data_IF_317762462339
#
_entry.id   IF_317762462339
#
_cell.length_a   1.000
_cell.length_b   1.000
_cell.length_c   1.000
_cell.angle_alpha   90.00
_cell.angle_beta   90.00
_cell.angle_gamma   90.00
#
_symmetry.space_group_name_H-M   'P 1'
#
loop_
_entity.id
_entity.type
_entity.pdbx_description
1 polymer ?
#
# COMPACT_ATOMS: atom_id res chain seq x y z
N UNK A 1 29.07 4.47 34.14
CA UNK A 1 27.69 3.70 33.58
C UNK A 1 27.49 4.67 32.59
N UNK A 2 28.15 3.79 31.49
CA UNK A 2 27.96 4.24 30.19
C UNK A 2 26.18 4.32 29.72
N UNK A 3 25.47 5.46 29.39
CA UNK A 3 24.39 5.72 28.65
C UNK A 3 24.95 5.00 27.10
N UNK A 4 23.71 4.32 27.08
CA UNK A 4 23.97 3.08 25.61
C UNK A 4 22.97 4.07 25.15
N UNK A 5 23.39 5.01 23.77
CA UNK A 5 22.50 5.70 23.17
C UNK A 5 21.76 4.36 22.02
N UNK A 6 20.38 4.48 22.83
CA UNK A 6 19.90 3.69 22.10
C UNK A 6 19.40 4.45 20.88
N UNK A 7 19.32 3.89 19.12
CA UNK A 7 19.27 4.43 18.80
C UNK A 7 17.49 4.39 18.56
N UNK A 8 17.35 5.67 18.34
CA UNK A 8 15.56 5.74 18.04
C UNK A 8 15.19 4.47 16.80
N UNK A 9 14.08 4.07 17.70
CA UNK A 9 13.06 2.98 16.85
C UNK A 9 12.47 3.15 15.68
N UNK A 10 13.00 2.84 14.76
CA UNK A 10 12.28 2.97 13.25
C UNK A 10 10.42 3.12 13.74
N UNK A 11 9.64 4.33 13.17
CA UNK A 11 8.57 3.90 13.66
C UNK A 11 7.70 3.35 12.18
N UNK A 12 6.81 2.78 13.00
CA UNK A 12 5.44 2.12 11.55
C UNK A 12 5.04 2.80 10.86
N UNK A 13 5.11 4.47 10.99
CA UNK A 13 4.65 5.51 10.40
C UNK A 13 5.57 6.13 9.60
N UNK A 14 6.77 5.44 9.71
CA UNK A 14 8.15 6.00 8.84
C UNK A 14 8.04 5.29 7.40
N UNK A 15 7.49 3.78 7.39
CA UNK A 15 7.73 2.98 6.16
C UNK A 15 6.96 3.30 5.27
N UNK A 16 7.39 3.22 4.15
CA UNK A 16 6.85 3.62 2.92
C UNK A 16 6.64 2.54 2.00
N UNK A 17 6.38 2.13 1.38
CA UNK A 17 6.33 1.41 -0.28
C UNK A 17 5.33 1.96 -1.23
N UNK A 18 5.48 1.62 -2.40
CA UNK A 18 4.74 2.16 -3.55
C UNK A 18 3.79 0.93 -3.43
N UNK A 19 2.39 1.26 -3.91
CA UNK A 19 0.96 1.00 -3.88
C UNK A 19 0.67 0.32 -5.38
N UNK A 20 1.35 1.23 -6.33
CA UNK A 20 0.75 0.01 -8.11
C UNK A 20 1.06 -1.16 -7.68
N UNK A 21 0.06 -2.05 -9.26
CA UNK A 21 0.15 -3.33 -9.07
C UNK A 21 1.57 -4.19 -9.22
N UNK A 22 1.80 -2.78 -10.01
CA UNK A 22 3.63 -3.08 -10.30
C UNK A 22 4.32 -3.02 -9.49
N UNK A 23 4.53 -2.32 -8.45
CA UNK A 23 5.86 -2.83 -7.61
C UNK A 23 5.22 -3.44 -6.51
N UNK A 24 3.78 -3.73 -6.01
CA UNK A 24 3.30 -5.06 -5.85
C UNK A 24 3.62 -6.10 -5.75
N UNK A 25 3.43 -6.25 -7.09
CA UNK A 25 4.02 -7.36 -7.97
C UNK A 25 5.47 -7.94 -7.81
N UNK A 26 6.01 -6.92 -7.77
CA UNK A 26 7.75 -6.58 -7.93
C UNK A 26 8.12 -6.85 -6.17
N UNK A 27 7.57 -6.36 -5.13
CA UNK A 27 7.74 -6.85 -4.29
C UNK A 27 7.66 -8.40 -3.46
N UNK A 28 6.52 -8.77 -4.07
CA UNK A 28 6.74 -10.20 -3.62
C UNK A 28 7.04 -11.15 -4.69
N UNK A 29 8.26 -10.92 -5.15
CA UNK A 29 8.91 -11.71 -5.97
C UNK A 29 10.27 -11.95 -4.90
N UNK A 30 10.50 -11.10 -4.00
CA UNK A 30 11.37 -11.14 -3.03
C UNK A 30 11.82 -12.57 -3.10
N UNK A 31 13.16 -13.59 -2.95
CA UNK A 31 13.12 -14.70 -2.85
C UNK A 31 14.34 -14.90 -1.83
N UNK A 32 14.29 -15.75 -0.92
CA UNK A 32 15.20 -15.53 0.06
C UNK A 32 16.55 -16.67 -0.01
N UNK A 33 17.39 -16.78 0.65
CA UNK A 33 18.69 -17.62 -0.36
C UNK A 33 18.29 -18.99 0.20
N UNK A 34 18.03 -18.76 1.64
CA UNK A 34 17.28 -20.33 2.96
C UNK A 34 16.29 -19.45 3.33
N UNK A 35 15.76 -20.27 4.12
CA UNK A 35 14.37 -20.24 5.28
C UNK A 35 14.60 -21.15 6.39
N UNK A 36 15.21 -21.14 7.78
CA UNK A 36 14.97 -21.77 8.58
C UNK A 36 14.60 -21.17 9.85
N UNK A 37 14.37 -22.09 10.95
CA UNK A 37 13.66 -21.20 12.03
C UNK A 37 14.70 -20.30 12.93
N UNK A 38 16.08 -19.95 12.56
CA UNK A 38 16.89 -19.36 12.84
C UNK A 38 16.21 -17.39 12.27
N UNK A 39 16.19 -17.80 10.51
CA UNK A 39 15.64 -16.56 9.63
C UNK A 39 13.98 -15.83 10.74
N UNK A 40 13.03 -17.36 10.82
CA UNK A 40 11.70 -16.73 11.75
C UNK A 40 11.94 -16.62 12.64
N UNK A 41 13.01 -16.28 13.66
CA UNK A 41 13.76 -15.73 14.65
C UNK A 41 14.00 -13.86 14.23
N UNK A 42 14.83 -14.28 13.56
CA UNK A 42 15.17 -13.29 13.37
C UNK A 42 14.20 -11.81 12.50
N UNK A 43 12.98 -12.62 11.50
CA UNK A 43 11.54 -11.61 11.75
C UNK A 43 10.95 -11.31 12.91
N UNK A 44 11.15 -12.31 13.74
CA UNK A 44 10.02 -11.90 14.91
C UNK A 44 11.09 -11.18 16.09
N UNK A 45 12.21 -11.05 15.87
CA UNK A 45 12.91 -9.69 16.87
C UNK A 45 13.05 -8.52 16.11
N UNK A 46 12.96 -8.72 14.35
CA UNK A 46 12.81 -7.16 13.73
C UNK A 46 11.37 -6.83 14.09
N UNK A 47 10.47 -7.31 14.32
CA UNK A 47 9.34 -6.80 14.42
C UNK A 47 8.64 -6.43 15.44
N UNK A 48 9.76 -6.73 16.72
CA UNK A 48 10.16 -6.22 18.54
C UNK A 48 10.87 -4.99 18.07
N UNK A 49 11.77 -4.55 17.72
CA UNK A 49 12.39 -3.59 17.05
C UNK A 49 11.84 -2.34 16.64
N UNK A 50 10.42 -1.95 16.32
CA UNK A 50 9.86 -0.88 15.54
C UNK A 50 9.21 -0.45 16.44
N UNK A 51 8.67 0.76 16.54
CA UNK A 51 8.09 1.39 17.62
C UNK A 51 6.39 1.36 16.55
N UNK A 52 5.56 0.89 17.46
CA UNK A 52 4.46 0.57 17.12
C UNK A 52 3.49 2.39 16.99
N UNK A 53 3.62 3.19 17.82
CA UNK A 53 3.30 4.52 18.13
C UNK A 53 1.27 4.16 18.74
N UNK A 54 1.63 3.16 20.06
CA UNK A 54 0.32 2.74 20.40
C UNK A 54 -0.57 1.89 19.64
N UNK A 55 0.01 1.21 18.61
CA UNK A 55 -0.49 0.22 18.10
C UNK A 55 -0.44 -0.88 18.42
N UNK A 56 -1.27 -2.10 18.53
CA UNK A 56 -1.29 -3.63 19.20
C UNK A 56 -1.24 -4.13 17.97
N UNK A 57 -0.68 -5.27 17.81
CA UNK A 57 -0.38 -6.34 16.82
C UNK A 57 -0.19 -7.38 17.40
N UNK A 58 -0.73 -8.99 16.31
CA UNK A 58 -0.38 -10.22 16.46
C UNK A 58 0.37 -10.54 15.35
N UNK A 59 1.16 -11.27 15.14
CA UNK A 59 1.78 -12.00 14.21
C UNK A 59 2.52 -13.61 14.02
N UNK A 60 2.30 -14.39 12.74
CA UNK A 60 3.12 -15.79 13.12
C UNK A 60 3.61 -15.62 11.83
N UNK A 61 4.91 -16.94 11.61
CA UNK A 61 5.98 -17.04 10.47
C UNK A 61 5.53 -18.33 10.18
N UNK A 62 4.87 -18.82 9.65
CA UNK A 62 4.28 -20.12 9.11
C UNK A 62 4.72 -20.96 8.14
N UNK A 63 4.74 -22.56 7.96
CA UNK A 63 5.25 -22.81 6.99
C UNK A 63 3.87 -23.40 6.57
N UNK A 64 3.37 -23.67 5.08
CA UNK A 64 2.18 -23.99 4.49
C UNK A 64 2.22 -25.90 4.93
N UNK A 65 3.24 -25.90 5.31
CA UNK A 65 3.20 -27.82 6.33
C UNK A 65 2.50 -27.56 6.91
N UNK A 66 2.15 -26.84 8.14
CA UNK A 66 1.67 -26.41 9.16
C UNK A 66 2.40 -25.90 10.34
N UNK A 67 3.96 -25.64 10.46
CA UNK A 67 4.77 -25.63 11.54
C UNK A 67 4.53 -23.76 11.22
N UNK A 68 4.45 -23.86 12.61
CA UNK A 68 4.47 -22.21 13.10
C UNK A 68 6.25 -22.18 13.71
N UNK A 69 7.00 -21.50 12.94
CA UNK A 69 8.77 -21.31 13.09
C UNK A 69 8.56 -20.56 14.42
N UNK A 70 7.65 -19.62 14.62
CA UNK A 70 7.37 -17.97 15.32
C UNK A 70 6.30 -17.32 14.95
N UNK A 71 5.49 -16.73 16.57
CA UNK A 71 4.82 -15.80 16.37
C UNK A 71 4.78 -15.06 18.16
N UNK A 72 3.94 -14.01 18.16
CA UNK A 72 4.05 -13.02 19.37
C UNK A 72 2.86 -11.80 19.18
N UNK A 73 2.77 -11.92 20.23
CA UNK A 73 1.59 -10.52 20.53
C UNK A 73 2.75 -9.38 20.73
N UNK A 74 2.59 -7.64 20.39
CA UNK A 74 2.97 -6.53 20.82
C UNK A 74 1.70 -6.05 20.98
N UNK A 75 1.49 -5.47 22.11
CA UNK A 75 0.52 -4.88 23.15
C UNK A 75 -0.58 -5.37 23.43
N UNK A 76 -1.83 -5.61 23.34
CA UNK A 76 -2.92 -6.12 23.11
C UNK A 76 -3.76 -6.58 22.19
N UNK A 77 -4.19 -7.59 22.01
CA UNK A 77 -4.89 -8.66 20.74
C UNK A 77 -6.20 -9.14 21.44
N UNK A 78 -7.26 -8.94 20.55
CA UNK A 78 -8.43 -10.15 20.71
C UNK A 78 -8.56 -11.08 20.32
N UNK A 79 -9.09 -12.52 20.26
CA UNK A 79 -9.54 -13.92 19.77
C UNK A 79 -9.82 -13.35 18.05
N UNK A 80 -10.13 -12.71 17.80
CA UNK A 80 -10.94 -12.63 16.40
C UNK A 80 -9.33 -11.82 15.52
N UNK A 81 -8.67 -11.06 16.00
CA UNK A 81 -7.41 -10.95 15.32
C UNK A 81 -6.46 -12.00 14.91
N UNK A 82 -6.72 -13.29 15.61
CA UNK A 82 -6.26 -14.91 15.13
C UNK A 82 -7.07 -14.95 14.01
N UNK A 83 -8.42 -15.00 13.53
CA UNK A 83 -9.10 -15.23 12.18
C UNK A 83 -8.99 -14.68 11.11
N UNK A 84 -8.52 -13.51 11.88
CA UNK A 84 -7.71 -12.24 10.23
C UNK A 84 -6.41 -13.17 9.85
N UNK A 85 -5.62 -12.90 10.99
CA UNK A 85 -3.90 -13.99 10.98
C UNK A 85 -4.54 -14.89 9.80
N UNK A 86 -5.37 -16.06 10.64
CA UNK A 86 -5.66 -17.33 9.78
C UNK A 86 -6.06 -17.04 8.40
N UNK A 87 -7.29 -16.43 8.05
CA UNK A 87 -7.95 -15.87 6.51
C UNK A 87 -6.82 -15.04 5.58
N UNK A 88 -5.76 -14.35 6.25
CA UNK A 88 -4.67 -13.88 5.38
C UNK A 88 -3.51 -14.70 4.87
N UNK A 89 -3.24 -15.77 5.88
CA UNK A 89 -2.27 -16.64 5.12
C UNK A 89 -2.97 -17.68 4.87
N UNK A 90 -4.05 -18.12 4.60
CA UNK A 90 -4.83 -18.42 3.54
C UNK A 90 -4.70 -18.80 2.18
N UNK A 91 -5.10 -16.98 2.06
CA UNK A 91 -5.14 -16.26 0.96
C UNK A 91 -3.60 -16.31 0.18
N UNK A 92 -2.88 -16.21 0.82
CA UNK A 92 -1.27 -16.60 0.23
C UNK A 92 -0.63 -17.97 0.06
N UNK A 93 -1.72 -18.71 0.97
CA UNK A 93 -1.26 -20.69 0.43
C UNK A 93 -2.01 -21.07 -0.58
N UNK A 94 -3.32 -20.03 -0.85
CA UNK A 94 -3.74 -20.52 -2.13
C UNK A 94 -3.67 -19.81 -3.54
N UNK A 95 -3.01 -18.39 -3.41
CA UNK A 95 -3.34 -17.83 -4.90
C UNK A 95 -1.57 -17.61 -5.00
N UNK A 96 -0.96 -17.72 -3.89
CA UNK A 96 0.61 -17.35 -3.83
C UNK A 96 0.88 -15.91 -4.03
N UNK A 97 0.34 -15.21 -3.39
CA UNK A 97 0.59 -13.80 -3.51
C UNK A 97 -0.17 -13.25 -1.91
N UNK A 98 1.03 -12.06 -1.93
CA UNK A 98 0.19 -11.62 -0.89
C UNK A 98 -0.61 -11.16 -0.41
N UNK A 99 -1.77 -10.83 0.71
CA UNK A 99 -2.73 -10.75 0.74
C UNK A 99 -3.25 -9.80 0.72
N UNK A 100 -2.52 -8.59 0.72
CA UNK A 100 -2.90 -7.23 0.01
C UNK A 100 -2.88 -7.10 -1.70
N UNK A 101 -1.46 -7.61 -2.40
CA UNK A 101 -1.84 -7.72 -4.12
C UNK A 101 -3.01 -8.67 -4.49
N UNK A 102 -2.91 -9.76 -3.75
CA UNK A 102 -4.44 -10.25 -3.98
C UNK A 102 -5.56 -9.39 -4.08
N UNK A 103 -5.85 -8.94 -3.13
CA UNK A 103 -7.08 -8.05 -2.66
C UNK A 103 -7.21 -6.56 -3.70
N UNK A 104 -6.18 -6.03 -4.04
CA UNK A 104 -5.37 -5.04 -4.53
C UNK A 104 -6.09 -5.17 -6.02
N UNK A 105 -5.57 -6.66 -6.76
CA UNK A 105 -6.31 -7.31 -8.21
C UNK A 105 -7.35 -7.37 -8.14
N UNK A 106 -8.24 -8.23 -6.64
CA UNK A 106 -10.11 -8.25 -7.11
C UNK A 106 -10.52 -6.84 -7.26
N UNK A 107 -10.00 -5.81 -6.28
CA UNK A 107 -10.52 -4.60 -6.53
C UNK A 107 -10.61 -3.96 -7.81
N UNK A 108 -9.56 -3.83 -8.37
CA UNK A 108 -9.08 -3.74 -9.51
C UNK A 108 -9.47 -4.08 -10.40
N UNK A 109 -10.09 -5.70 -10.26
CA UNK A 109 -10.60 -6.33 -11.66
C UNK A 109 -12.41 -5.92 -11.77
N UNK A 110 -12.84 -6.15 -10.42
CA UNK A 110 -14.60 -5.47 -9.79
C UNK A 110 -14.71 -3.77 -9.93
N UNK A 111 -14.35 -3.64 -9.62
CA UNK A 111 -14.03 -2.19 -9.55
C UNK A 111 -13.01 -1.26 -9.95
N UNK A 112 -12.79 -1.63 -11.34
CA UNK A 112 -12.34 -0.28 -12.01
C UNK A 112 -12.64 1.01 -11.87
N UNK A 113 -11.81 2.08 -12.29
CA UNK A 113 -12.36 3.30 -12.30
C UNK A 113 -10.96 4.24 -13.68
N UNK A 114 -11.86 4.66 -14.38
CA UNK A 114 -10.91 5.52 -15.82
C UNK A 114 -9.74 6.08 -14.89
N UNK A 115 -9.00 6.49 -15.37
CA UNK A 115 -7.63 6.96 -14.80
C UNK A 115 -7.81 8.61 -13.82
N UNK A 116 -8.97 9.50 -14.92
CA UNK A 116 -9.41 10.73 -14.38
C UNK A 116 -10.60 10.89 -13.55
N UNK A 117 -11.22 9.69 -13.35
CA UNK A 117 -12.72 9.42 -13.11
C UNK A 117 -12.64 8.75 -11.17
N UNK A 118 -13.78 9.40 -10.44
CA UNK A 118 -13.53 9.04 -8.97
C UNK A 118 -14.49 8.36 -8.81
N UNK A 119 -14.90 8.11 -7.77
CA UNK A 119 -15.74 7.23 -6.78
C UNK A 119 -17.29 7.96 -7.03
N UNK A 120 -18.22 7.66 -6.72
CA UNK A 120 -19.60 8.23 -6.03
C UNK A 120 -19.49 9.58 -4.75
N UNK A 121 -19.11 8.77 -4.17
CA UNK A 121 -19.13 9.16 -3.43
C UNK A 121 -17.54 10.20 -2.95
N UNK A 122 -16.73 9.96 -3.97
CA UNK A 122 -15.52 11.02 -3.69
C UNK A 122 -15.80 12.52 -4.61
N UNK A 123 -17.19 11.93 -5.39
CA UNK A 123 -17.48 12.99 -6.64
C UNK A 123 -18.85 13.83 -5.57
N UNK A 124 -19.25 13.48 -4.76
CA UNK A 124 -20.58 14.19 -4.18
C UNK A 124 -19.60 14.79 -2.90
N UNK A 125 -18.65 14.82 -2.25
CA UNK A 125 -17.46 15.34 -1.26
C UNK A 125 -17.23 16.77 -2.13
N UNK A 126 -16.56 16.54 -3.01
CA UNK A 126 -15.84 17.13 -4.17
C UNK A 126 -16.77 18.65 -4.53
N UNK A 127 -18.11 18.11 -4.93
CA UNK A 127 -19.22 18.73 -5.30
C UNK A 127 -19.66 19.71 -4.19
N UNK A 128 -19.76 18.77 -3.17
CA UNK A 128 -20.03 19.69 -1.76
C UNK A 128 -19.28 20.72 -1.29
N UNK A 129 -17.79 21.04 -1.62
CA UNK A 129 -17.04 21.60 -1.33
C UNK A 129 -17.17 23.13 -2.03
N UNK A 130 -17.67 24.55 -1.21
CA UNK A 130 -18.56 25.69 -1.60
C UNK A 130 -17.23 26.60 -2.76
N UNK A 131 -15.88 26.97 -2.27
CA UNK A 131 -15.17 27.33 -2.55
C UNK A 131 -14.36 26.77 -3.74
N UNK A 132 -14.19 27.28 -4.70
CA UNK A 132 -14.06 26.89 -6.26
C UNK A 132 -12.24 26.35 -6.28
N UNK A 133 -11.84 27.32 -5.29
CA UNK A 133 -10.35 26.68 -5.29
C UNK A 133 -10.19 25.30 -5.12
N UNK A 134 -10.23 25.13 -3.26
CA UNK A 134 -10.16 24.15 -2.37
C UNK A 134 -10.94 22.88 -3.32
N UNK A 135 -12.24 23.01 -4.53
CA UNK A 135 -12.81 22.12 -5.18
C UNK A 135 -11.94 21.19 -6.09
N UNK A 136 -11.44 21.95 -6.35
CA UNK A 136 -10.30 21.59 -7.38
C UNK A 136 -9.15 21.28 -6.88
N UNK A 137 -8.31 22.02 -5.67
CA UNK A 137 -7.54 21.11 -4.91
C UNK A 137 -7.88 19.32 -4.62
N UNK A 138 -8.93 19.57 -4.28
CA UNK A 138 -9.56 18.18 -3.71
C UNK A 138 -9.79 16.88 -4.90
N UNK A 139 -10.03 17.33 -6.04
CA UNK A 139 -10.25 16.71 -7.39
C UNK A 139 -8.80 16.58 -7.53
N UNK A 140 -7.76 17.17 -7.46
CA UNK A 140 -6.33 16.60 -8.13
C UNK A 140 -5.75 15.73 -6.08
N UNK A 141 -6.11 16.11 -5.45
CA UNK A 141 -5.89 15.17 -3.93
C UNK A 141 -6.72 13.92 -4.47
N UNK A 142 -7.11 13.89 -4.89
CA UNK A 142 -8.13 12.52 -4.76
C UNK A 142 -7.81 11.39 -6.07
N UNK A 143 -7.36 12.53 -7.68
CA UNK A 143 -6.88 11.04 -8.26
C UNK A 143 -5.68 11.26 -8.85
N UNK A 144 -4.50 12.14 -7.95
CA UNK A 144 -3.23 11.80 -7.95
C UNK A 144 -2.43 11.53 -6.83
N UNK A 145 -1.37 11.21 -6.69
CA UNK A 145 -0.50 10.42 -5.41
C UNK A 145 1.19 10.95 -5.88
N UNK A 146 1.80 11.73 -4.52
CA UNK A 146 2.77 11.73 -4.68
C UNK A 146 3.67 10.34 -5.38
N UNK A 147 4.81 10.06 -6.39
CA UNK A 147 5.82 8.87 -6.59
C UNK A 147 7.27 9.33 -7.22
N UNK A 148 7.93 9.27 -6.88
CA UNK A 148 9.41 9.92 -6.91
C UNK A 148 9.91 9.30 -8.46
N UNK A 149 9.97 10.00 -9.40
CA UNK A 149 10.82 9.52 -10.55
C UNK A 149 9.24 9.59 -11.61
N UNK A 150 8.26 9.57 -11.10
CA UNK A 150 6.83 9.61 -12.01
C UNK A 150 6.83 11.03 -12.75
N UNK A 151 6.13 11.33 -13.49
CA UNK A 151 5.97 12.34 -14.21
C UNK A 151 4.48 12.47 -15.03
N UNK A 152 3.49 13.13 -15.20
CA UNK A 152 2.78 13.55 -15.73
C UNK A 152 2.07 14.96 -16.46
N UNK A 153 1.43 15.00 -17.84
CA UNK A 153 1.34 16.15 -18.42
C UNK A 153 0.03 17.43 -17.67
N UNK A 154 0.68 18.27 -17.69
CA UNK A 154 -0.22 19.29 -17.30
C UNK A 154 -1.65 19.11 -18.28
N UNK A 155 -1.41 19.55 -19.27
CA UNK A 155 -1.85 19.50 -20.43
C UNK A 155 -3.24 18.34 -19.96
N UNK A 156 -2.98 17.21 -20.26
CA UNK A 156 -3.81 16.31 -19.98
C UNK A 156 -4.49 16.29 -18.68
N UNK A 157 -3.88 16.72 -17.69
CA UNK A 157 -4.27 16.87 -16.75
C UNK A 157 -5.46 18.01 -16.22
N UNK A 158 -5.07 19.15 -17.15
CA UNK A 158 -5.93 20.12 -16.51
C UNK A 158 -7.32 20.03 -17.90
N UNK A 159 -7.01 19.46 -19.17
CA UNK A 159 -8.14 19.31 -20.12
C UNK A 159 -9.03 18.58 -19.03
N UNK A 160 -8.58 17.31 -18.51
CA UNK A 160 -9.48 16.36 -17.41
C UNK A 160 -10.31 16.63 -16.15
N UNK A 161 -9.20 17.63 -15.80
CA UNK A 161 -10.07 18.47 -14.58
C UNK A 161 -11.50 19.51 -15.15
N UNK A 162 -10.99 20.00 -15.98
CA UNK A 162 -12.50 20.92 -17.09
C UNK A 162 -13.49 20.12 -17.30
N UNK A 163 -13.25 18.93 -17.66
CA UNK A 163 -14.31 18.24 -18.38
C UNK A 163 -14.74 17.55 -17.25
N UNK A 164 -14.27 17.41 -16.03
CA UNK A 164 -15.11 16.88 -14.92
C UNK A 164 -15.62 18.39 -14.07
N UNK A 165 -15.07 19.30 -14.02
CA UNK A 165 -15.86 20.56 -13.77
C UNK A 165 -17.21 20.95 -14.35
N UNK A 166 -17.17 20.95 -16.10
CA UNK A 166 -18.36 20.96 -16.76
C UNK A 166 -19.12 20.00 -16.71
N UNK A 167 -18.70 18.88 -16.07
CA UNK A 167 -19.88 17.91 -16.71
C UNK A 167 -20.95 17.42 -14.86
N UNK A 168 -19.75 18.26 -14.00
CA UNK A 168 -20.24 17.13 -12.43
C UNK A 168 -20.08 18.68 -11.76
N UNK A 169 -19.08 19.60 -11.25
CA UNK A 169 -19.41 20.30 -10.70
C UNK A 169 -19.84 21.91 -10.76
N UNK A 170 -19.92 21.79 -11.68
CA UNK A 170 -19.84 23.61 -12.15
C UNK A 170 -19.12 24.77 -11.75
N UNK A 171 -17.88 24.16 -11.32
CA UNK A 171 -16.86 24.91 -10.64
C UNK A 171 -15.60 24.98 -11.92
N UNK A 172 -15.13 25.90 -12.27
CA UNK A 172 -14.06 26.29 -12.95
C UNK A 172 -13.01 27.68 -12.13
N UNK A 173 -11.75 26.97 -12.15
CA UNK A 173 -11.01 27.50 -11.72
C UNK A 173 -9.48 28.00 -12.40
N UNK A 174 -9.31 28.74 -13.51
CA UNK A 174 -8.34 28.89 -14.02
C UNK A 174 -6.92 29.18 -13.54
N UNK A 175 -5.95 28.00 -13.78
CA UNK A 175 -4.49 27.91 -13.29
C UNK A 175 -3.49 28.68 -13.98
N UNK A 176 -3.23 29.50 -14.08
CA UNK A 176 -2.33 30.42 -15.19
C UNK A 176 -1.07 29.60 -14.92
N UNK A 177 -0.02 28.99 -16.22
CA UNK A 177 1.01 28.45 -16.31
C UNK A 177 2.04 28.77 -15.12
N UNK A 178 2.33 30.13 -15.10
CA UNK A 178 3.28 30.49 -13.92
C UNK A 178 2.53 30.53 -12.30
N UNK A 179 1.65 29.75 -12.13
CA UNK A 179 1.07 29.60 -10.64
C UNK A 179 1.23 28.24 -10.81
N UNK A 180 1.00 27.54 -11.56
CA UNK A 180 1.02 25.75 -11.83
C UNK A 180 2.09 25.06 -11.03
N UNK A 181 3.28 25.54 -10.72
CA UNK A 181 4.13 25.16 -9.07
C UNK A 181 3.68 24.98 -7.73
N UNK A 182 3.21 26.25 -7.57
CA UNK A 182 2.90 26.90 -6.44
C UNK A 182 1.65 26.10 -6.09
N UNK A 183 0.72 25.79 -7.22
CA UNK A 183 -0.37 25.26 -6.76
C UNK A 183 -0.48 23.91 -6.92
N UNK A 184 0.27 23.07 -7.38
CA UNK A 184 0.67 21.55 -6.71
C UNK A 184 1.62 21.41 -5.75
N UNK A 185 2.62 22.47 -5.53
CA UNK A 185 3.02 22.12 -4.05
C UNK A 185 2.32 22.57 -3.39
N UNK A 186 1.75 23.29 -3.15
CA UNK A 186 0.61 23.35 -2.08
C UNK A 186 -0.70 22.43 -1.65
N UNK A 187 -0.51 21.53 -2.45
CA UNK A 187 -1.24 19.86 -2.60
C UNK A 187 -0.10 19.00 -1.87
N UNK A 188 0.88 18.74 -2.91
CA UNK A 188 1.84 17.86 -2.95
C UNK A 188 3.56 18.24 -2.80
N UNK A 189 3.67 18.36 -1.63
CA UNK A 189 5.18 19.21 -1.51
C UNK A 189 6.41 18.63 -2.20
N UNK A 190 6.19 17.12 -2.71
CA UNK A 190 7.56 17.09 -3.56
C UNK A 190 7.04 16.80 -4.51
N UNK A 191 6.29 17.38 -5.37
CA UNK A 191 5.74 17.61 -6.91
C UNK A 191 7.07 18.97 -7.24
N UNK A 192 7.13 18.73 -8.51
CA UNK A 192 8.13 19.75 -8.65
C UNK A 192 7.80 19.81 -10.51
N UNK A 193 7.08 21.10 -11.17
CA UNK A 193 6.86 21.47 -12.79
C UNK A 193 8.39 21.40 -13.21
N UNK A 194 8.16 21.18 -14.66
CA UNK A 194 8.92 21.15 -15.64
C UNK A 194 8.30 22.09 -17.12
N UNK A 195 8.93 22.05 -17.93
CA UNK A 195 8.98 22.18 -19.03
C UNK A 195 9.66 21.66 -20.75
N UNK A 196 9.57 20.77 -20.95
CA UNK A 196 10.25 20.63 -22.66
C UNK A 196 9.16 20.78 -23.50
N UNK A 197 10.52 20.88 -24.61
CA UNK A 197 10.07 21.84 -25.93
C UNK A 197 9.49 20.92 -26.46
N UNK A 198 9.37 19.90 -26.49
CA UNK A 198 8.38 18.34 -27.20
C UNK A 198 7.52 18.17 -26.20
N UNK A 199 7.28 18.10 -24.67
CA UNK A 199 6.10 17.35 -23.78
C UNK A 199 5.29 18.60 -23.33
N UNK A 200 5.53 19.87 -23.83
CA UNK A 200 4.88 20.92 -23.05
C UNK A 200 5.46 21.13 -21.58
N UNK A 201 4.53 21.53 -20.88
CA UNK A 201 4.65 21.33 -19.35
C UNK A 201 4.23 20.17 -18.75
N UNK A 202 5.06 19.57 -17.58
CA UNK A 202 4.28 18.50 -16.55
C UNK A 202 4.89 18.68 -15.27
N UNK A 203 4.26 17.73 -14.73
CA UNK A 203 4.57 17.48 -13.38
C UNK A 203 5.37 16.35 -13.09
N UNK A 204 6.63 16.20 -12.34
CA UNK A 204 7.32 15.58 -11.89
C UNK A 204 6.80 15.29 -10.10
N UNK A 205 7.47 13.84 -10.27
CA UNK A 205 6.76 13.10 -8.71
C UNK A 205 5.43 13.10 -8.83
N UNK A 206 4.58 12.87 -9.93
CA UNK A 206 3.08 12.84 -9.37
C UNK A 206 2.62 11.64 -10.47
N UNK A 207 2.03 11.26 -9.60
CA UNK A 207 1.41 9.87 -10.81
C UNK A 207 -0.57 9.77 -10.78
N UNK A 208 -1.58 9.34 -11.44
CA UNK A 208 -2.39 8.90 -10.71
C UNK A 208 -2.12 7.93 -10.55
N UNK A 209 -3.48 8.16 -8.92
CA UNK A 209 -4.46 6.67 -8.78
C UNK A 209 -4.36 6.00 -9.44
N UNK A 210 -4.20 4.43 -9.45
CA UNK A 210 -4.73 3.23 -9.61
C UNK A 210 -6.31 3.29 -9.24
N UNK A 211 -7.19 2.13 -9.65
CA UNK A 211 -8.09 2.31 -9.20
C UNK A 211 -8.59 1.64 -7.75
N UNK A 212 -7.91 0.99 -7.46
CA UNK A 212 -7.88 0.30 -5.46
C UNK A 212 -7.46 1.40 -4.47
N UNK A 213 -6.86 2.55 -5.15
CA UNK A 213 -6.29 3.53 -4.49
C UNK A 213 -7.34 4.88 -4.43
N UNK A 214 -8.43 4.32 -5.35
CA UNK A 214 -9.85 5.31 -5.49
C UNK A 214 -10.66 4.97 -4.84
N UNK A 215 -10.90 3.97 -4.68
CA UNK A 215 -12.17 3.47 -4.57
C UNK A 215 -11.59 2.93 -2.78
N UNK A 216 -12.88 3.38 -1.76
CA UNK A 216 -12.75 3.04 -0.35
C UNK A 216 -13.81 1.78 -0.60
N UNK A 217 -13.21 0.51 -0.56
CA UNK A 217 -14.08 -0.86 -0.53
C UNK A 217 -13.08 -1.92 -0.11
N UNK A 218 -13.61 -2.69 0.73
CA UNK A 218 -13.41 -3.56 1.57
C UNK A 218 -13.17 -5.12 0.62
N UNK A 219 -11.32 -5.07 0.38
CA UNK A 219 -10.95 -6.27 -0.18
C UNK A 219 -11.48 -7.37 -0.29
N UNK A 220 -11.71 -7.58 1.26
CA UNK A 220 -12.50 -9.13 1.86
C UNK A 220 -13.44 -9.05 1.46
N UNK A 221 -14.80 -7.98 1.64
CA UNK A 221 -15.68 -8.15 0.52
C UNK A 221 -16.03 -8.30 -0.52
N UNK A 222 -15.02 -7.95 -1.24
CA UNK A 222 -15.34 -7.98 -2.43
C UNK A 222 -14.73 -9.57 -3.08
N UNK A 223 -13.85 -10.13 -2.20
CA UNK A 223 -13.59 -11.61 -2.31
C UNK A 223 -14.76 -12.51 -1.51
N UNK A 224 -15.76 -11.93 -0.39
CA UNK A 224 -16.66 -12.67 0.01
C UNK A 224 -17.95 -12.52 -0.99
N UNK A 225 -17.81 -11.29 -1.85
CA UNK A 225 -19.17 -11.34 -3.05
C UNK A 225 -18.54 -11.92 -4.38
N UNK A 226 -17.49 -11.94 -4.95
CA UNK A 226 -16.98 -12.51 -6.11
C UNK A 226 -16.37 -14.41 -5.83
N UNK A 227 -15.54 -14.44 -5.01
CA UNK A 227 -15.59 -16.03 -4.96
C UNK A 227 -16.16 -16.95 -4.13
N UNK A 228 -15.60 -18.20 -4.15
CA UNK A 228 -15.95 -18.78 -3.06
C UNK A 228 -15.11 -18.98 -1.60
N UNK A 229 -14.20 -18.22 -1.91
CA UNK A 229 -13.37 -18.16 -0.28
C UNK A 229 -14.28 -16.97 -0.14
N UNK A 230 -14.17 -17.61 1.99
CA UNK A 230 -14.95 -16.48 2.59
C UNK A 230 -14.36 -16.09 4.06
N UNK A 231 -14.75 -15.21 4.46
CA UNK A 231 -14.03 -14.75 5.78
C UNK A 231 -15.40 -15.86 6.58
N UNK A 232 -14.13 -16.27 7.53
CA UNK A 232 -12.80 -16.40 8.30
C UNK A 232 -11.92 -17.06 7.89
N UNK A 233 -12.62 -17.72 6.59
CA UNK A 233 -11.72 -18.84 5.88
C UNK A 233 -10.50 -18.42 4.91
N UNK A 234 -11.08 -16.87 4.85
CA UNK A 234 -9.94 -16.22 3.89
C UNK A 234 -10.38 -14.69 4.27
N UNK A 235 -9.21 -14.11 4.06
CA UNK A 235 -9.04 -12.54 3.84
C UNK A 235 -8.34 -11.85 2.57
N UNK A 236 -8.84 -11.17 1.75
CA UNK A 236 -7.46 -10.24 1.10
C UNK A 236 -7.29 -9.09 1.20
N UNK A 237 -7.08 -8.99 2.61
CA UNK A 237 -6.43 -7.54 3.91
C UNK A 237 -5.46 -7.89 3.71
N UNK A 238 -4.08 -6.65 3.34
CA UNK A 238 -2.87 -6.71 3.87
C UNK A 238 -2.78 -7.09 5.09
N UNK A 239 -1.41 -7.63 5.42
CA UNK A 239 -1.01 -8.59 6.09
C UNK A 239 -0.26 -9.66 5.74
N UNK A 240 -0.46 -10.64 4.90
CA UNK A 240 -0.03 -11.86 4.79
C UNK A 240 1.26 -11.28 3.60
N UNK A 241 2.36 -12.06 4.00
CA UNK A 241 3.26 -12.03 2.67
C UNK A 241 4.40 -13.08 2.72
N UNK A 242 4.14 -13.87 1.35
CA UNK A 242 5.03 -15.13 1.48
C UNK A 242 6.49 -15.10 1.60
N UNK A 243 6.97 -16.35 1.90
CA UNK A 243 7.73 -16.83 2.33
C UNK A 243 8.63 -17.07 1.07
N UNK A 244 9.38 -16.70 -0.30
CA UNK A 244 9.66 -17.54 -1.28
C UNK A 244 11.24 -17.58 -0.67
N UNK A 245 12.07 -19.06 -1.61
CA UNK A 245 13.16 -19.63 -1.19
C UNK A 245 13.32 -19.61 -2.68
N UNK A 246 15.00 -19.35 -3.04
CA UNK A 246 15.64 -19.61 -4.50
C UNK A 246 15.68 -21.05 -4.70
N UNK A 247 15.06 -21.32 -6.22
CA UNK A 247 15.27 -22.67 -6.73
C UNK A 247 13.87 -23.64 -6.06
N UNK A 248 13.08 -22.83 -5.41
CA UNK A 248 11.81 -23.14 -5.15
C UNK A 248 10.59 -21.88 -5.99
N UNK A 249 9.68 -23.50 -6.45
CA UNK A 249 8.48 -23.10 -8.06
C UNK A 249 7.16 -22.09 -7.21
N UNK A 250 7.22 -21.99 -5.51
CA UNK A 250 6.42 -21.42 -4.86
C UNK A 250 6.61 -21.02 -3.74
N UNK A 251 6.15 -19.81 -2.62
CA UNK A 251 6.50 -19.94 -1.54
C UNK A 251 6.07 -21.02 -0.59
N UNK A 252 6.78 -21.48 0.25
CA UNK A 252 6.97 -22.15 1.29
C UNK A 252 6.32 -22.43 2.46
N UNK A 253 5.36 -20.95 2.87
CA UNK A 253 4.93 -20.03 4.15
C UNK A 253 4.72 -18.77 3.87
N UNK A 254 4.21 -17.82 5.01
CA UNK A 254 4.38 -16.80 4.94
C UNK A 254 4.13 -16.07 6.32
N UNK A 255 4.73 -14.66 6.20
CA UNK A 255 4.51 -14.10 7.68
C UNK A 255 3.35 -13.22 7.17
N UNK A 256 2.55 -13.42 8.47
CA UNK A 256 1.43 -12.65 8.87
C UNK A 256 1.38 -12.11 9.76
N UNK A 257 0.69 -10.47 9.54
CA UNK A 257 0.59 -9.52 10.99
C UNK A 257 -0.81 -8.97 10.72
N UNK A 258 -1.37 -8.65 11.58
CA UNK A 258 -2.95 -8.22 12.18
C UNK A 258 -2.54 -7.30 13.07
N UNK A 259 -3.62 -6.03 12.94
CA UNK A 259 -3.55 -5.42 13.95
C UNK A 259 -3.23 -3.65 13.64
N UNK A 260 -2.52 -3.34 12.67
CA UNK A 260 -2.39 -2.08 12.48
C UNK A 260 -3.72 -1.48 11.57
N UNK A 261 -3.73 -0.06 11.76
CA UNK A 261 -4.57 1.02 11.06
C UNK A 261 -4.37 0.68 9.56
N UNK A 262 -5.49 0.73 8.96
CA UNK A 262 -4.98 0.36 7.06
C UNK A 262 -4.56 -0.32 6.99
N UNK A 263 -5.07 -1.81 6.84
CA UNK A 263 -4.35 -3.60 6.26
C UNK A 263 -3.25 -2.90 5.54
N UNK A 264 -2.75 -1.84 4.33
CA UNK A 264 -1.98 -1.71 4.37
C UNK A 264 -0.37 -1.39 5.25
N UNK A 265 -0.79 -0.74 6.30
CA UNK A 265 0.54 -0.77 7.13
C UNK A 265 1.02 -1.99 7.52
N UNK A 266 0.71 -3.18 7.93
CA UNK A 266 0.54 -4.40 7.82
C UNK A 266 1.77 -5.06 6.99
N UNK A 267 0.88 -4.85 5.39
CA UNK A 267 1.52 -5.54 4.49
C UNK A 267 3.08 -4.79 4.11
N UNK A 268 3.20 -3.44 4.53
CA UNK A 268 4.11 -3.01 4.27
C UNK A 268 5.34 -3.06 5.03
N UNK A 269 4.88 -3.22 6.74
CA UNK A 269 5.67 -3.84 7.73
C UNK A 269 6.00 -5.15 7.39
N UNK A 270 5.50 -6.21 6.94
CA UNK A 270 5.71 -7.76 6.51
C UNK A 270 6.71 -7.34 5.29
N UNK A 271 6.40 -7.35 4.45
CA UNK A 271 6.93 -6.44 3.12
C UNK A 271 8.77 -6.32 3.87
N UNK A 272 8.60 -4.86 4.57
CA UNK A 272 9.80 -4.89 5.34
C UNK A 272 10.64 -5.60 6.06
N UNK A 273 10.27 -6.42 6.95
CA UNK A 273 11.15 -7.74 7.39
C UNK A 273 11.49 -8.29 6.52
N UNK A 274 10.81 -9.13 5.54
CA UNK A 274 11.19 -9.98 4.79
C UNK A 274 12.23 -9.30 3.69
N UNK A 275 12.17 -8.15 3.14
CA UNK A 275 13.63 -7.33 2.62
C UNK A 275 14.26 -7.10 3.72
N UNK A 276 14.73 -6.53 4.91
CA UNK A 276 15.44 -6.76 5.55
C UNK A 276 16.36 -7.89 5.78
N UNK A 277 15.64 -9.36 6.07
CA UNK A 277 15.95 -10.83 6.15
C UNK A 277 16.95 -11.03 4.57
N UNK A 278 16.33 -11.03 3.59
CA UNK A 278 17.16 -11.04 2.45
C UNK A 278 18.22 -10.27 2.48
N UNK A 279 18.57 -8.56 2.18
CA UNK A 279 19.53 -7.98 2.78
C UNK A 279 20.33 -8.33 3.91
N UNK A 280 19.88 -9.20 5.11
CA UNK A 280 21.06 -9.50 6.05
C UNK A 280 21.61 -11.05 5.60
N UNK A 281 20.91 -12.02 4.68
CA UNK A 281 21.07 -12.98 3.98
C UNK A 281 22.76 -13.04 3.19
N UNK A 282 22.18 -11.59 2.54
CA UNK A 282 23.48 -11.30 1.35
C UNK A 282 24.70 -10.54 1.57
N UNK A 283 24.14 -10.06 3.18
CA UNK A 283 25.99 -9.36 3.91
C UNK A 283 26.56 -10.45 3.92
N UNK A 284 26.17 -11.55 4.86
CA UNK A 284 26.87 -12.36 5.69
C UNK A 284 27.24 -13.82 4.78
N UNK A 285 27.62 -13.66 3.47
CA UNK A 285 28.76 -14.23 2.84
C UNK A 285 30.04 -13.73 2.01
#
# INVERSE_FOLDING_TARGET
MSVVSLNPRMRISEIRIKHSIKDLKAYDRIALRKFDSKDAWFISDKLRSYDYEGADIVFAIRLFNGLELASGVIGQVAPHNYDWLNAKLNTVAKYHMSSYLYGQTLVTKHHSLPDYALSSSDTSRIVQITDSFESVKEYFRTVLIEDKGSTISWHELHSKQREFARTVSGKTVEIASDAVERFFRSIFPNSETKEDGKRGLYIRNLRLKESHEKVNISATKVMDEKTENKFPNYAADGGAFPINVRGISGPIGAITISGLPKNLVDHALAYKVISELSAHQSKNN
#
